data_IF_418250382850
#
_entry.id   IF_418250382850
#
_cell.length_a   1.000
_cell.length_b   1.000
_cell.length_c   1.000
_cell.angle_alpha   90.00
_cell.angle_beta   90.00
_cell.angle_gamma   90.00
#
_symmetry.space_group_name_H-M   'P 1'
#
loop_
_entity.id
_entity.type
_entity.pdbx_description
1 polymer ?
#
# COMPACT_ATOMS: atom_id res chain seq x y z
N UNK A 1 -12.31 40.51 -5.04
CA UNK A 1 -12.30 39.19 -4.35
C UNK A 1 -12.00 38.59 -5.18
N UNK A 2 -10.75 37.33 -4.66
CA UNK A 2 -9.87 35.74 -5.26
C UNK A 2 -11.11 35.45 -5.43
N UNK A 3 -11.24 34.83 -6.84
CA UNK A 3 -11.94 33.50 -6.99
C UNK A 3 -10.96 32.63 -6.17
N UNK A 4 -11.82 31.99 -5.28
CA UNK A 4 -10.75 30.67 -4.48
C UNK A 4 -10.82 29.06 -5.17
N UNK A 5 -10.82 29.27 -6.60
CA UNK A 5 -11.62 28.13 -7.66
C UNK A 5 -10.30 28.35 -8.81
N UNK A 6 -9.47 29.35 -9.09
CA UNK A 6 -8.77 29.97 -10.12
C UNK A 6 -7.40 29.85 -9.35
N UNK A 7 -6.62 29.10 -10.15
CA UNK A 7 -5.05 28.97 -10.28
C UNK A 7 -4.90 29.52 -11.45
N UNK A 8 -4.49 31.37 -11.31
CA UNK A 8 -3.64 31.86 -12.52
C UNK A 8 -1.72 30.90 -12.87
N UNK A 9 -1.17 30.50 -13.72
CA UNK A 9 -0.19 30.01 -13.91
C UNK A 9 0.39 30.71 -15.80
N UNK A 10 1.79 30.93 -15.34
CA UNK A 10 2.36 31.88 -16.48
C UNK A 10 2.98 30.74 -17.14
N UNK A 11 2.81 30.74 -18.76
CA UNK A 11 3.22 29.85 -19.45
C UNK A 11 4.28 30.50 -20.40
N UNK A 12 6.05 30.44 -20.16
CA UNK A 12 6.71 30.98 -21.20
C UNK A 12 7.67 30.78 -21.99
N UNK A 13 7.57 31.42 -23.56
CA UNK A 13 7.89 30.52 -24.70
C UNK A 13 9.34 31.84 -24.66
N UNK A 14 10.68 31.17 -24.97
CA UNK A 14 11.63 31.48 -25.73
C UNK A 14 12.04 31.38 -27.20
N UNK A 15 11.65 32.53 -28.10
CA UNK A 15 11.51 32.38 -29.66
C UNK A 15 12.90 32.38 -29.91
N UNK A 16 13.84 32.30 -29.27
CA UNK A 16 15.09 31.80 -30.28
C UNK A 16 15.14 30.59 -29.81
N UNK A 17 14.48 29.77 -29.01
CA UNK A 17 14.37 28.16 -29.13
C UNK A 17 13.32 27.62 -30.57
N UNK A 18 13.82 27.37 -31.44
CA UNK A 18 12.84 26.59 -32.08
C UNK A 18 11.86 25.82 -31.73
N UNK A 19 11.43 24.91 -30.85
CA UNK A 19 10.30 23.91 -30.59
C UNK A 19 9.67 25.16 -29.95
N UNK A 20 10.15 25.93 -29.01
CA UNK A 20 9.38 27.29 -28.53
C UNK A 20 8.40 27.79 -29.17
N UNK A 21 9.29 28.53 -30.50
CA UNK A 21 8.76 29.48 -31.43
C UNK A 21 7.87 28.30 -32.44
N UNK A 22 7.89 27.06 -32.66
CA UNK A 22 6.86 26.36 -33.10
C UNK A 22 5.61 26.03 -32.53
N UNK A 23 5.42 25.78 -31.53
CA UNK A 23 4.36 25.86 -30.14
C UNK A 23 3.74 27.48 -30.50
N UNK A 24 4.30 28.68 -30.25
CA UNK A 24 4.25 29.95 -30.19
C UNK A 24 3.24 30.05 -31.21
N UNK A 25 3.32 29.64 -32.84
CA UNK A 25 3.02 29.94 -33.73
C UNK A 25 1.79 29.30 -33.94
N UNK A 26 1.84 27.73 -33.46
CA UNK A 26 0.30 26.90 -33.23
C UNK A 26 -0.59 27.78 -32.55
N UNK A 27 -0.12 28.00 -31.24
CA UNK A 27 -0.78 28.89 -30.25
C UNK A 27 -1.68 29.87 -30.75
N UNK A 28 -0.70 30.85 -31.80
CA UNK A 28 -0.92 31.67 -32.12
C UNK A 28 -2.26 31.60 -33.37
N UNK A 29 -1.82 30.90 -33.78
CA UNK A 29 -3.13 30.70 -34.82
C UNK A 29 -4.22 29.26 -34.66
N UNK A 30 -4.47 29.38 -33.61
CA UNK A 30 -5.55 28.27 -32.83
C UNK A 30 -6.68 28.76 -33.84
N UNK A 31 -7.08 27.38 -34.12
CA UNK A 31 -8.41 27.56 -35.06
C UNK A 31 -9.84 27.40 -33.72
N UNK A 32 -10.37 28.69 -33.89
CA UNK A 32 -11.44 29.06 -32.96
C UNK A 32 -12.84 27.87 -32.97
N UNK A 33 -13.00 27.54 -34.38
CA UNK A 33 -13.85 26.09 -34.68
C UNK A 33 -14.13 25.14 -33.54
N UNK A 34 -12.18 25.03 -33.32
CA UNK A 34 -11.63 23.51 -32.70
C UNK A 34 -12.10 23.89 -31.19
N UNK A 35 -10.94 24.74 -30.74
CA UNK A 35 -10.50 25.33 -29.89
C UNK A 35 -11.16 26.89 -29.49
N UNK A 36 -11.94 26.61 -28.09
CA UNK A 36 -12.84 27.81 -27.81
C UNK A 36 -11.24 28.71 -26.95
N UNK A 37 -10.55 28.35 -26.51
CA UNK A 37 -9.05 29.00 -25.97
C UNK A 37 -7.81 28.77 -26.25
N UNK A 38 -6.96 29.33 -26.11
CA UNK A 38 -5.50 29.01 -25.49
C UNK A 38 -5.15 28.29 -24.52
N UNK A 39 -6.07 28.50 -23.12
CA UNK A 39 -6.13 28.01 -21.80
C UNK A 39 -6.61 26.27 -22.34
N UNK A 40 -7.87 26.53 -23.02
CA UNK A 40 -8.37 24.80 -23.56
C UNK A 40 -7.58 24.14 -23.99
N UNK A 41 -6.69 24.28 -25.50
CA UNK A 41 -6.05 23.86 -25.85
C UNK A 41 -4.38 23.50 -24.94
N UNK A 42 -3.76 24.26 -24.23
CA UNK A 42 -3.25 24.06 -23.28
C UNK A 42 -3.38 22.87 -22.23
N UNK A 43 -4.68 22.99 -21.66
CA UNK A 43 -4.95 21.86 -20.65
C UNK A 43 -5.34 20.53 -21.01
N UNK A 44 -5.91 20.50 -22.47
CA UNK A 44 -6.08 18.89 -23.39
C UNK A 44 -4.19 18.70 -23.93
N UNK A 45 -4.23 19.25 -23.98
CA UNK A 45 -2.69 18.85 -24.51
C UNK A 45 -1.81 18.31 -22.87
N UNK A 46 -1.92 18.84 -22.24
CA UNK A 46 -1.59 18.25 -20.53
C UNK A 46 -2.47 17.07 -20.32
N UNK A 47 -3.50 17.17 -20.36
CA UNK A 47 -4.24 15.76 -20.18
C UNK A 47 -3.69 14.32 -21.00
N UNK A 48 -3.39 14.96 -22.58
CA UNK A 48 -2.99 13.42 -23.40
C UNK A 48 -1.59 13.30 -22.40
N UNK A 49 -1.09 14.25 -22.40
CA UNK A 49 0.59 13.41 -22.17
C UNK A 49 0.56 12.82 -20.74
N UNK A 50 -0.42 13.03 -20.10
CA UNK A 50 -0.78 12.41 -18.50
C UNK A 50 -1.07 11.02 -18.77
N UNK A 51 -2.46 11.26 -19.51
CA UNK A 51 -2.83 9.75 -20.05
C UNK A 51 -1.99 8.97 -20.46
N UNK A 52 -1.06 9.13 -21.52
CA UNK A 52 -0.30 8.10 -22.06
C UNK A 52 1.35 8.50 -21.51
N UNK A 53 1.31 8.54 -20.82
CA UNK A 53 2.81 8.46 -19.70
C UNK A 53 2.62 7.89 -18.70
N UNK A 54 1.50 7.95 -17.98
CA UNK A 54 0.85 7.57 -17.06
C UNK A 54 1.20 8.99 -16.02
N UNK A 55 0.37 8.86 -14.73
CA UNK A 55 0.26 9.82 -13.62
C UNK A 55 1.54 9.67 -12.64
N UNK A 56 2.13 8.50 -12.32
CA UNK A 56 2.77 8.02 -11.75
C UNK A 56 4.05 8.39 -11.67
N UNK A 57 4.56 8.69 -13.27
CA UNK A 57 6.49 9.27 -13.80
C UNK A 57 6.11 10.27 -14.43
N UNK A 58 5.16 11.42 -14.29
CA UNK A 58 5.25 12.77 -14.26
C UNK A 58 5.78 13.58 -13.05
N UNK A 59 5.21 13.10 -12.00
CA UNK A 59 5.42 14.27 -10.84
C UNK A 59 6.48 13.82 -9.93
N UNK A 60 7.57 14.02 -9.66
CA UNK A 60 8.51 13.86 -8.49
C UNK A 60 7.72 13.27 -7.59
N UNK A 61 7.87 11.79 -7.22
CA UNK A 61 7.77 10.51 -6.14
C UNK A 61 8.15 11.21 -5.40
N UNK A 62 8.28 12.29 -4.54
CA UNK A 62 9.27 12.88 -3.67
C UNK A 62 7.84 13.00 -2.47
N UNK A 63 7.06 13.40 -2.52
CA UNK A 63 5.78 13.70 -1.17
C UNK A 63 5.36 12.39 -1.45
N UNK A 64 4.85 11.48 -2.49
CA UNK A 64 4.02 10.27 -1.88
C UNK A 64 5.00 8.77 -1.23
N UNK A 65 6.31 9.46 -1.58
CA UNK A 65 7.20 7.63 -0.90
C UNK A 65 6.50 7.82 0.93
N UNK A 66 6.48 8.75 1.40
CA UNK A 66 6.74 8.48 3.31
C UNK A 66 5.41 8.38 3.76
N UNK A 67 4.28 8.46 2.85
CA UNK A 67 3.08 7.86 3.12
C UNK A 67 2.78 6.53 3.33
N UNK A 68 3.50 5.98 2.57
CA UNK A 68 3.78 4.02 2.71
C UNK A 68 4.45 3.48 3.73
N UNK A 69 5.10 4.26 4.74
CA UNK A 69 6.76 4.02 5.16
C UNK A 69 5.69 4.08 6.88
N UNK A 70 6.30 2.67 7.05
CA UNK A 70 6.04 2.85 9.13
C UNK A 70 6.91 3.43 9.45
N UNK A 71 7.05 4.35 10.48
CA UNK A 71 7.94 5.01 10.86
C UNK A 71 8.91 4.41 12.33
N UNK A 72 10.18 4.54 12.66
CA UNK A 72 10.81 4.15 13.38
C UNK A 72 9.60 4.01 15.14
N UNK A 73 9.50 5.08 14.88
CA UNK A 73 8.42 5.64 15.97
C UNK A 73 6.98 4.59 16.25
N UNK A 74 6.49 4.12 15.31
CA UNK A 74 5.37 3.44 14.78
C UNK A 74 5.31 2.16 14.89
N UNK A 75 6.99 1.78 14.53
CA UNK A 75 7.41 0.39 14.86
C UNK A 75 7.31 -0.20 16.39
N UNK A 76 8.16 0.80 17.06
CA UNK A 76 8.47 1.04 18.62
C UNK A 76 6.89 0.70 19.02
N UNK A 77 5.95 1.47 18.83
CA UNK A 77 4.73 1.65 19.31
C UNK A 77 4.10 0.14 19.08
N UNK A 78 3.97 -0.47 18.16
CA UNK A 78 3.45 -1.65 17.58
C UNK A 78 4.12 -2.44 18.06
N UNK A 79 5.59 -2.70 18.89
CA UNK A 79 6.27 -3.48 19.77
C UNK A 79 5.81 -3.63 20.64
N UNK A 80 5.44 -2.37 21.38
CA UNK A 80 4.86 -2.23 22.76
C UNK A 80 3.89 -2.92 23.13
N UNK A 81 3.27 -2.52 22.42
CA UNK A 81 1.37 -3.19 21.84
C UNK A 81 1.44 -4.35 21.99
N UNK A 82 2.16 -5.23 21.18
CA UNK A 82 2.62 -6.73 21.15
C UNK A 82 2.73 -7.36 22.63
N UNK A 83 3.69 -6.72 22.99
CA UNK A 83 4.64 -6.95 24.35
C UNK A 83 3.44 -6.92 25.34
N UNK A 84 2.87 -6.03 25.40
CA UNK A 84 1.24 -5.58 26.42
C UNK A 84 0.50 -7.06 26.09
N UNK A 85 -0.04 -7.19 24.85
CA UNK A 85 -1.17 -7.87 24.68
C UNK A 85 -0.51 -9.38 25.18
N UNK A 86 0.18 -9.87 24.96
CA UNK A 86 1.08 -11.03 24.83
C UNK A 86 1.07 -11.51 26.53
N UNK A 87 1.79 -10.34 27.34
CA UNK A 87 2.06 -10.22 28.74
C UNK A 87 0.46 -10.26 29.91
N UNK A 88 -0.55 -9.10 28.89
CA UNK A 88 -1.95 -9.16 29.57
C UNK A 88 -2.88 -10.81 29.14
N UNK A 89 -2.56 -11.60 28.16
CA UNK A 89 -3.27 -12.76 28.05
C UNK A 89 -2.63 -13.88 29.24
N UNK A 90 -1.23 -14.22 28.70
CA UNK A 90 -0.19 -14.84 29.53
C UNK A 90 -0.54 -14.69 31.50
N UNK A 91 -1.12 -13.47 31.82
CA UNK A 91 -1.53 -12.97 33.38
C UNK A 91 -2.89 -13.18 33.51
N UNK A 92 -3.67 -13.47 32.64
CA UNK A 92 -5.02 -14.08 32.36
C UNK A 92 -5.21 -15.54 31.97
N UNK A 93 -4.19 -16.08 31.91
CA UNK A 93 -4.19 -17.56 32.09
C UNK A 93 -3.39 -17.90 33.15
N UNK A 94 -2.64 -17.45 33.53
CA UNK A 94 -1.87 -17.65 34.99
C UNK A 94 -3.28 -17.53 36.15
N UNK A 95 -3.72 -16.56 36.34
CA UNK A 95 -5.32 -16.03 36.75
C UNK A 95 -5.63 -17.07 36.56
N UNK A 96 -6.61 -17.91 36.02
CA UNK A 96 -7.54 -18.75 35.50
C UNK A 96 -7.22 -19.95 35.97
N UNK A 97 -5.88 -20.92 36.01
CA UNK A 97 -4.90 -21.56 36.70
C UNK A 97 -5.32 -21.44 38.08
N UNK A 98 -4.46 -20.45 38.62
CA UNK A 98 -4.38 -20.32 40.08
C UNK A 98 -5.49 -20.19 40.81
N UNK A 99 -6.71 -19.71 40.40
CA UNK A 99 -8.17 -19.81 40.30
C UNK A 99 -8.70 -21.31 40.39
N UNK A 100 -8.54 -21.82 39.40
CA UNK A 100 -8.97 -23.24 39.21
C UNK A 100 -8.35 -24.41 40.12
N UNK A 101 -7.28 -23.88 40.58
CA UNK A 101 -6.15 -24.58 41.87
C UNK A 101 -6.71 -24.08 43.15
N UNK A 102 -7.12 -23.28 43.45
CA UNK A 102 -7.83 -22.60 44.72
C UNK A 102 -9.01 -23.08 45.01
N UNK A 103 -10.16 -23.01 44.21
CA UNK A 103 -11.33 -23.06 43.65
C UNK A 103 -11.68 -24.75 44.04
N UNK A 104 -10.39 -25.49 44.29
CA UNK A 104 -11.06 -26.84 44.74
C UNK A 104 -12.01 -27.50 43.27
N UNK A 105 -11.42 -27.94 42.36
CA UNK A 105 -12.32 -28.50 41.50
C UNK A 105 -12.46 -30.07 41.75
N UNK A 106 -13.16 -30.38 42.14
CA UNK A 106 -13.41 -32.25 42.62
C UNK A 106 -13.84 -32.47 41.07
N UNK A 107 -12.74 -33.04 40.40
CA UNK A 107 -13.54 -33.54 39.58
C UNK A 107 -13.68 -35.02 39.43
N UNK A 108 -15.00 -35.29 39.73
CA UNK A 108 -15.33 -36.46 40.15
C UNK A 108 -15.72 -37.36 38.45
N UNK A 109 -15.19 -38.41 38.67
CA UNK A 109 -14.95 -39.44 37.56
C UNK A 109 -14.70 -39.59 35.92
N UNK A 110 -13.66 -40.28 35.27
CA UNK A 110 -13.40 -40.52 34.30
C UNK A 110 -14.15 -41.26 33.54
N UNK A 111 -15.63 -40.55 31.95
CA UNK A 111 -16.60 -41.05 31.81
C UNK A 111 -15.65 -41.63 30.65
N UNK A 112 -15.36 -43.72 30.39
CA UNK A 112 -15.02 -44.07 29.32
C UNK A 112 -16.50 -43.78 28.70
N UNK A 113 -15.95 -43.08 27.05
CA UNK A 113 -16.99 -43.73 26.38
C UNK A 113 -16.12 -44.20 24.84
N UNK A 114 -17.07 -45.14 24.66
CA UNK A 114 -16.55 -45.72 24.23
C UNK A 114 -16.52 -45.27 22.06
N UNK A 115 -15.24 -46.01 21.48
CA UNK A 115 -15.44 -45.72 20.23
C UNK A 115 -16.78 -46.53 19.26
N UNK A 116 -17.27 -45.88 18.18
CA UNK A 116 -16.76 -46.53 16.98
C UNK A 116 -17.01 -45.50 15.77
N UNK A 117 -16.07 -45.47 14.90
CA UNK A 117 -16.40 -45.40 13.42
C UNK A 117 -15.97 -43.71 12.96
N UNK A 118 -15.43 -43.29 12.78
CA UNK A 118 -14.71 -43.24 11.39
C UNK A 118 -15.77 -42.13 10.25
N UNK A 119 -16.27 -40.94 10.19
CA UNK A 119 -16.03 -40.05 9.04
C UNK A 119 -14.85 -39.21 8.61
N UNK A 120 -13.92 -39.55 8.19
CA UNK A 120 -12.81 -38.50 8.15
C UNK A 120 -12.87 -37.53 6.98
N UNK A 121 -14.05 -36.16 6.88
CA UNK A 121 -14.15 -35.32 5.81
C UNK A 121 -12.63 -34.69 5.54
N UNK A 122 -12.12 -35.42 4.51
CA UNK A 122 -10.62 -34.64 4.33
C UNK A 122 -10.91 -33.06 4.30
N UNK A 123 -10.65 -32.41 4.83
CA UNK A 123 -10.11 -31.27 4.83
C UNK A 123 -8.43 -30.99 3.40
N UNK A 124 -8.81 -30.19 2.33
CA UNK A 124 -7.81 -29.90 1.86
C UNK A 124 -6.87 -29.35 2.54
N UNK A 125 -5.28 -30.12 1.90
CA UNK A 125 -4.47 -29.76 2.68
C UNK A 125 -4.22 -28.17 2.11
N UNK A 126 -4.07 -27.19 2.78
CA UNK A 126 -3.81 -25.84 2.68
C UNK A 126 -1.68 -26.31 2.41
N UNK A 127 -1.40 -26.10 0.77
CA UNK A 127 -0.21 -25.86 0.67
C UNK A 127 0.88 -24.84 1.25
N UNK A 128 0.91 -25.80 2.40
CA UNK A 128 2.37 -25.29 3.04
C UNK A 128 3.49 -24.66 2.14
N UNK A 129 3.43 -23.78 1.50
CA UNK A 129 4.80 -23.34 0.76
C UNK A 129 6.06 -23.22 1.59
N UNK A 130 6.70 -25.10 0.54
CA UNK A 130 7.54 -25.78 1.25
C UNK A 130 9.02 -24.57 0.99
N UNK A 131 9.80 -24.69 2.02
CA UNK A 131 10.90 -23.98 2.03
C UNK A 131 11.78 -23.81 1.22
N UNK A 132 12.13 -25.02 0.03
CA UNK A 132 12.64 -24.79 -1.31
C UNK A 132 12.13 -23.16 -2.24
N UNK A 133 10.88 -22.70 -2.02
CA UNK A 133 10.45 -21.56 -2.79
C UNK A 133 11.14 -20.17 -2.04
N UNK A 134 11.35 -20.14 -0.53
CA UNK A 134 11.41 -18.60 -0.14
C UNK A 134 13.20 -18.62 -0.50
N UNK A 135 13.91 -19.73 -0.37
CA UNK A 135 15.39 -19.86 -0.67
C UNK A 135 15.70 -19.74 -2.09
N UNK A 136 15.19 -20.24 -2.96
CA UNK A 136 14.86 -19.68 -4.56
C UNK A 136 15.03 -18.19 -4.72
N UNK A 137 14.10 -17.89 -4.18
CA UNK A 137 13.92 -16.20 -4.40
C UNK A 137 14.98 -15.64 -3.54
N UNK A 138 15.62 -15.94 -2.60
CA UNK A 138 17.11 -15.09 -2.20
C UNK A 138 18.08 -15.17 -3.19
N UNK A 139 18.07 -16.13 -3.61
CA UNK A 139 19.08 -16.82 -5.08
C UNK A 139 19.11 -15.59 -5.61
N UNK A 140 17.35 -14.93 -5.98
CA UNK A 140 17.71 -14.40 -7.28
C UNK A 140 18.08 -12.89 -6.92
N UNK A 141 18.13 -12.37 -5.96
CA UNK A 141 18.56 -11.43 -5.60
C UNK A 141 20.02 -11.11 -5.54
N UNK A 142 20.76 -11.97 -4.98
CA UNK A 142 21.95 -12.17 -5.03
C UNK A 142 22.75 -12.22 -6.44
N UNK A 143 22.30 -12.77 -7.42
CA UNK A 143 22.59 -12.99 -8.88
C UNK A 143 22.33 -11.44 -9.12
N UNK A 144 21.91 -10.44 -9.10
CA UNK A 144 21.52 -9.68 -9.79
C UNK A 144 22.58 -7.79 -9.20
N UNK A 145 23.72 -8.08 -9.12
CA UNK A 145 24.66 -7.26 -8.17
C UNK A 145 25.62 -7.34 -9.15
N UNK A 146 26.17 -7.05 -10.16
CA UNK A 146 27.24 -6.77 -11.34
C UNK A 146 27.19 -6.25 -11.94
#
# INVERSE_FOLDING_TARGET
MARRHIMESTFRLNLLNPQHAKINEVIKGLNPKIYKSKNQFLIEACEFYIDHYGEDDIPSKEEKRYEQFVTRDEIEKIKKEIEYSAMSEARKEVISLLGGALAGVKNSQPVVIANPQEDMEEQPEEDVMNDSDVAGLAMGWMLKGD
#
